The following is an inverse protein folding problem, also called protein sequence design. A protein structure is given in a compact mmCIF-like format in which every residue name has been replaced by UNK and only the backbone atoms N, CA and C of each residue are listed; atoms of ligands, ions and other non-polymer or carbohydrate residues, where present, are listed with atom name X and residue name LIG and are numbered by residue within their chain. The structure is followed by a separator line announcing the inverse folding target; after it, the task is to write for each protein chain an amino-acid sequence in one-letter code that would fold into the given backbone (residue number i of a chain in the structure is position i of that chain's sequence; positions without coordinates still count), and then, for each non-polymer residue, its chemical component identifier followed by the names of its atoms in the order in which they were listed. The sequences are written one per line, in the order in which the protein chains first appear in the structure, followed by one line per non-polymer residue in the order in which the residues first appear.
data_IF_889487349825
#
_entry.id   IF_889487349825
#
_cell.length_a   1.000
_cell.length_b   1.000
_cell.length_c   1.000
_cell.angle_alpha   90.00
_cell.angle_beta   90.00
_cell.angle_gamma   90.00
#
_symmetry.space_group_name_H-M   'P 1'
#
loop_
_entity.id
_entity.type
_entity.pdbx_description
1 polymer ?
#
# COMPACT_ATOMS: atom_id res chain seq x y z
N UNK A 1 -12.51 -21.07 2.16
CA UNK A 1 -13.23 -19.40 2.74
C UNK A 1 -12.86 -18.34 1.85
N UNK A 2 -14.14 -17.61 1.66
CA UNK A 2 -14.63 -16.25 1.27
C UNK A 2 -13.59 -15.45 1.89
N UNK A 3 -13.49 -14.45 1.10
CA UNK A 3 -12.88 -13.08 1.91
C UNK A 3 -13.57 -12.31 2.85
N UNK A 4 -14.61 -12.02 2.96
CA UNK A 4 -14.88 -11.85 4.26
C UNK A 4 -14.95 -12.72 5.57
N UNK A 5 -15.13 -13.71 5.44
CA UNK A 5 -14.65 -14.62 6.19
C UNK A 5 -13.10 -15.01 6.88
N UNK A 6 -12.51 -14.89 5.37
CA UNK A 6 -10.75 -14.70 5.38
C UNK A 6 -9.89 -13.94 6.36
N UNK A 7 -10.80 -12.48 6.39
CA UNK A 7 -10.07 -11.26 6.93
C UNK A 7 -10.27 -11.27 8.70
N UNK A 8 -11.27 -12.53 9.28
CA UNK A 8 -11.89 -12.61 10.65
C UNK A 8 -11.03 -13.93 10.97
N UNK A 9 -10.77 -14.87 10.13
CA UNK A 9 -10.65 -16.40 10.88
C UNK A 9 -9.25 -16.73 9.81
N UNK A 10 -8.98 -16.11 8.21
CA UNK A 10 -7.48 -16.55 8.06
C UNK A 10 -6.59 -17.02 8.64
N UNK A 11 -5.69 -18.30 8.95
CA UNK A 11 -4.81 -18.47 9.21
C UNK A 11 -4.62 -18.35 10.96
N UNK A 12 -6.20 -18.42 11.89
CA UNK A 12 -6.21 -18.09 13.10
C UNK A 12 -6.60 -18.96 13.53
N UNK A 13 -5.96 -19.39 14.84
CA UNK A 13 -6.48 -20.74 15.78
C UNK A 13 -6.65 -19.81 16.85
N UNK A 14 -7.27 -20.86 18.34
CA UNK A 14 -7.71 -20.29 19.94
C UNK A 14 -6.21 -20.82 20.17
N UNK A 15 -6.43 -19.90 21.18
CA UNK A 15 -4.73 -20.13 22.36
C UNK A 15 -4.99 -21.65 22.73
N UNK A 16 -4.43 -22.59 22.64
CA UNK A 16 -4.01 -23.62 23.05
C UNK A 16 -4.02 -24.03 24.60
N UNK A 17 -3.46 -23.22 25.00
CA UNK A 17 -3.59 -23.25 26.96
C UNK A 17 -4.58 -23.13 27.65
N UNK A 18 -5.53 -22.13 27.01
CA UNK A 18 -6.40 -21.09 27.80
C UNK A 18 -7.85 -20.94 26.75
N UNK A 19 -8.01 -21.38 25.22
CA UNK A 19 -8.88 -21.73 24.32
C UNK A 19 -9.27 -19.56 24.26
N UNK A 20 -8.95 -18.95 24.26
CA UNK A 20 -8.68 -17.34 24.28
C UNK A 20 -9.16 -17.02 22.16
N UNK A 21 -10.40 -16.31 22.05
CA UNK A 21 -10.67 -16.37 21.08
C UNK A 21 -9.72 -15.44 20.37
N UNK A 22 -9.45 -14.46 20.47
CA UNK A 22 -8.47 -13.48 20.49
C UNK A 22 -6.98 -13.56 20.73
N UNK A 23 -5.70 -13.74 19.80
CA UNK A 23 -4.45 -14.06 19.75
C UNK A 23 -3.94 -13.14 20.90
N UNK A 24 -3.35 -13.66 22.13
CA UNK A 24 -2.59 -13.32 23.07
C UNK A 24 -1.56 -12.02 22.48
N UNK A 25 -1.41 -10.86 23.10
CA UNK A 25 -0.28 -10.30 22.83
C UNK A 25 1.11 -10.92 23.95
N UNK A 26 2.28 -11.43 22.73
CA UNK A 26 3.16 -12.03 23.11
C UNK A 26 4.27 -10.61 23.59
N UNK A 27 3.94 -10.11 24.43
CA UNK A 27 5.00 -9.09 24.89
C UNK A 27 6.50 -9.75 25.99
N UNK A 28 7.04 -10.79 25.01
CA UNK A 28 8.27 -11.07 25.44
C UNK A 28 9.25 -11.11 24.61
N UNK A 29 10.67 -11.22 25.10
CA UNK A 29 11.82 -11.28 24.02
C UNK A 29 12.38 -12.39 23.41
N UNK A 30 12.43 -13.32 24.59
CA UNK A 30 12.91 -14.69 25.01
C UNK A 30 11.76 -15.77 25.42
N UNK A 31 11.58 -17.14 24.86
CA UNK A 31 11.02 -18.02 24.95
C UNK A 31 11.78 -19.43 25.99
N UNK A 32 11.67 -19.89 26.68
CA UNK A 32 11.93 -21.34 27.08
C UNK A 32 12.78 -22.44 26.43
N UNK A 33 13.61 -22.96 26.72
CA UNK A 33 14.16 -23.98 25.96
C UNK A 33 14.33 -25.52 26.70
N UNK A 34 13.69 -26.48 26.43
CA UNK A 34 14.13 -27.76 27.05
C UNK A 34 15.68 -28.08 27.54
N UNK A 35 16.40 -27.91 26.61
CA UNK A 35 17.99 -28.20 26.73
C UNK A 35 18.35 -27.19 25.86
N UNK A 36 20.15 -26.34 25.19
CA UNK A 36 20.29 -25.69 24.39
C UNK A 36 20.10 -26.13 22.98
N UNK A 37 19.35 -25.33 22.15
CA UNK A 37 19.07 -25.63 20.75
C UNK A 37 17.77 -25.80 20.53
N UNK A 38 16.92 -26.59 21.87
CA UNK A 38 15.79 -27.45 21.62
C UNK A 38 14.98 -27.00 22.24
N UNK A 39 14.13 -25.78 21.38
CA UNK A 39 12.57 -24.83 22.01
C UNK A 39 11.71 -26.34 22.50
N UNK A 40 10.59 -25.34 22.98
CA UNK A 40 9.55 -26.11 23.72
C UNK A 40 8.24 -26.05 22.23
N UNK A 41 8.81 -24.92 21.12
CA UNK A 41 7.91 -25.28 20.13
C UNK A 41 8.26 -24.13 19.23
N UNK A 42 8.22 -23.27 18.33
CA UNK A 42 8.40 -22.40 17.00
C UNK A 42 9.40 -21.37 17.37
N UNK A 43 9.42 -20.80 18.64
CA UNK A 43 9.35 -19.56 18.72
C UNK A 43 10.64 -19.75 19.93
N UNK A 44 11.87 -19.25 19.61
CA UNK A 44 13.31 -19.01 20.49
C UNK A 44 13.42 -17.38 20.43
N UNK A 45 13.35 -16.79 19.95
CA UNK A 45 13.65 -15.33 20.37
C UNK A 45 12.59 -14.07 19.15
N UNK A 46 11.51 -13.40 20.02
CA UNK A 46 10.53 -12.43 19.25
C UNK A 46 10.84 -12.15 17.66
N UNK A 47 12.15 -11.70 17.57
CA UNK A 47 12.74 -11.08 16.19
C UNK A 47 12.78 -11.90 15.56
N UNK A 48 13.30 -13.21 15.59
CA UNK A 48 13.15 -14.45 14.36
C UNK A 48 11.51 -15.08 14.37
N UNK A 49 10.98 -15.04 15.81
CA UNK A 49 9.27 -15.14 15.42
C UNK A 49 8.72 -15.01 16.86
N UNK A 50 7.23 -14.27 16.58
CA UNK A 50 6.64 -14.02 17.42
C UNK A 50 4.54 -14.59 17.54
N UNK A 51 4.57 -15.14 18.62
CA UNK A 51 3.26 -15.84 18.08
C UNK A 51 2.17 -14.42 17.64
N UNK A 52 2.16 -13.69 18.16
CA UNK A 52 1.02 -11.94 17.95
C UNK A 52 1.68 -11.88 16.31
N UNK A 53 2.79 -11.76 16.13
CA UNK A 53 3.23 -11.19 14.53
C UNK A 53 2.97 -12.59 13.81
N UNK A 54 2.83 -13.66 13.81
CA UNK A 54 2.78 -14.81 13.22
C UNK A 54 1.07 -14.85 13.00
N UNK A 55 0.56 -14.86 13.98
CA UNK A 55 -0.94 -14.18 13.60
C UNK A 55 -1.25 -13.38 12.66
N UNK A 56 -1.13 -12.57 12.44
CA UNK A 56 -0.84 -11.39 11.82
C UNK A 56 -0.21 -11.46 10.43
N UNK A 57 1.14 -12.26 10.30
CA UNK A 57 1.56 -13.06 9.01
C UNK A 57 0.85 -13.98 8.48
N UNK A 58 0.18 -14.86 9.04
CA UNK A 58 -0.81 -15.67 8.30
C UNK A 58 -2.15 -15.62 8.52
N UNK A 59 -2.38 -14.37 8.68
CA UNK A 59 -3.71 -13.23 8.37
C UNK A 59 -3.42 -12.49 6.96
N UNK A 60 -2.69 -12.15 6.94
CA UNK A 60 -1.69 -11.59 5.69
C UNK A 60 -1.62 -12.45 4.46
N UNK A 61 -1.07 -13.42 4.68
CA UNK A 61 -0.79 -14.34 3.69
C UNK A 61 -2.18 -15.20 3.12
N UNK A 62 -3.42 -15.55 3.76
CA UNK A 62 -4.61 -15.57 3.45
C UNK A 62 -5.21 -15.08 2.79
N UNK A 63 -5.32 -13.69 3.22
CA UNK A 63 -6.09 -12.31 2.61
C UNK A 63 -5.79 -11.94 1.36
N UNK A 64 -4.57 -12.23 0.67
CA UNK A 64 -4.11 -12.08 -0.27
C UNK A 64 -3.87 -13.10 -1.26
N UNK A 65 -4.08 -14.39 -0.92
CA UNK A 65 -3.74 -15.98 -1.28
C UNK A 65 -2.23 -16.05 -1.72
N UNK A 66 -1.52 -15.63 -0.95
CA UNK A 66 -0.20 -15.78 -0.63
C UNK A 66 -0.15 -17.45 -0.12
N UNK A 67 1.40 -17.54 0.15
CA UNK A 67 2.00 -18.78 0.76
C UNK A 67 2.76 -18.43 2.43
N UNK A 68 3.41 -17.13 2.41
CA UNK A 68 3.73 -16.45 3.47
C UNK A 68 3.55 -15.08 3.70
N UNK A 69 3.35 -14.47 4.87
CA UNK A 69 3.08 -13.03 5.12
C UNK A 69 4.46 -12.60 5.87
N UNK A 70 4.62 -11.66 6.00
CA UNK A 70 5.82 -10.67 6.53
C UNK A 70 5.57 -9.75 7.48
N UNK A 71 5.27 -9.35 8.33
CA UNK A 71 5.57 -8.27 8.97
C UNK A 71 6.43 -7.10 9.92
N UNK A 72 6.40 -5.76 9.27
CA UNK A 72 7.66 -4.62 9.37
C UNK A 72 7.14 -3.58 9.88
N UNK A 73 7.95 -3.30 10.74
CA UNK A 73 8.07 -1.81 11.08
C UNK A 73 7.34 -0.50 10.58
N UNK A 74 7.62 -0.64 9.44
CA UNK A 74 6.83 0.39 8.53
C UNK A 74 7.03 -0.26 7.18
N UNK A 75 6.02 0.21 5.36
CA UNK A 75 6.19 0.13 4.49
C UNK A 75 7.34 0.50 4.27
N UNK A 76 8.21 1.26 4.41
CA UNK A 76 9.14 1.21 3.97
C UNK A 76 10.19 0.68 4.39
N UNK A 77 10.11 -0.30 5.96
CA UNK A 77 11.17 -1.34 5.68
C UNK A 77 10.65 -2.74 5.19
N UNK A 78 9.22 -3.06 4.96
CA UNK A 78 9.20 -4.11 4.05
C UNK A 78 10.06 -3.39 2.38
N UNK A 79 9.48 -2.40 2.15
CA UNK A 79 10.21 -1.92 0.62
C UNK A 79 11.92 -2.34 1.03
N UNK A 80 12.56 -1.73 1.78
CA UNK A 80 14.14 -2.33 2.07
C UNK A 80 14.15 -3.65 2.28
N UNK A 81 13.88 -4.28 2.71
CA UNK A 81 13.86 -5.87 2.62
C UNK A 81 13.72 -6.53 1.29
N UNK A 82 13.02 -5.87 0.59
CA UNK A 82 12.62 -6.59 -0.63
C UNK A 82 14.58 -5.98 -1.96
N UNK A 83 14.58 -5.16 -1.77
CA UNK A 83 15.52 -3.75 -2.04
C UNK A 83 17.36 -4.80 -1.62
N UNK A 84 17.50 -4.97 -0.09
CA UNK A 84 18.71 -5.82 0.32
C UNK A 84 18.78 -7.39 -0.68
N UNK A 85 17.51 -7.87 -1.64
CA UNK A 85 18.43 -8.90 -2.13
C UNK A 85 18.86 -8.38 -3.73
N UNK A 86 19.21 -7.47 -3.75
CA UNK A 86 20.36 -6.97 -4.75
C UNK A 86 21.30 -6.10 -4.70
N UNK A 87 22.21 -6.25 -5.73
CA UNK A 87 23.25 -6.05 -5.27
C UNK A 87 23.57 -4.84 -6.29
N UNK A 88 25.27 -4.16 -6.02
CA UNK A 88 26.07 -3.18 -7.65
C UNK A 88 25.41 -3.88 -8.59
N UNK A 89 25.08 -3.46 -9.98
CA UNK A 89 25.46 -3.83 -11.26
C UNK A 89 23.83 -4.47 -11.48
N UNK A 90 22.76 -4.87 -10.48
CA UNK A 90 21.59 -4.86 -10.85
C UNK A 90 20.59 -3.66 -10.74
N UNK A 91 19.55 -3.65 -11.54
CA UNK A 91 18.73 -3.09 -12.57
C UNK A 91 17.22 -3.03 -11.98
N UNK A 92 16.47 -2.41 -10.62
CA UNK A 92 14.86 -2.22 -11.30
C UNK A 92 14.41 -1.03 -11.54
N UNK A 93 13.05 -1.37 -12.53
CA UNK A 93 12.45 -0.36 -12.95
C UNK A 93 11.53 -0.77 -12.08
N UNK A 94 10.79 0.98 -11.90
CA UNK A 94 9.58 1.23 -10.97
C UNK A 94 8.98 1.90 -11.50
N UNK A 95 7.65 2.52 -11.29
CA UNK A 95 5.98 3.56 -11.87
C UNK A 95 6.92 4.46 -11.59
N UNK A 96 6.93 5.37 -12.76
CA UNK A 96 7.15 7.02 -12.06
C UNK A 96 6.32 7.77 -11.31
N UNK A 97 5.20 7.22 -11.45
CA UNK A 97 4.52 7.76 -10.04
C UNK A 97 4.52 6.91 -8.96
N UNK A 98 5.02 7.15 -7.44
CA UNK A 98 4.83 6.70 -6.48
C UNK A 98 4.86 7.66 -5.30
N UNK A 99 4.43 6.38 -4.60
CA UNK A 99 4.82 7.21 -2.80
C UNK A 99 6.27 8.01 -2.89
N UNK A 100 6.17 9.47 -2.39
CA UNK A 100 7.34 9.78 -2.38
C UNK A 100 8.70 9.68 -1.35
N UNK A 101 8.11 8.50 -0.38
CA UNK A 101 9.18 7.64 0.09
C UNK A 101 9.77 6.69 -0.37
N UNK A 102 9.46 5.73 -1.12
CA UNK A 102 9.93 4.85 -2.22
C UNK A 102 10.58 5.55 -3.09
N UNK A 103 10.33 6.69 -3.93
CA UNK A 103 11.29 7.31 -4.39
C UNK A 103 12.36 7.75 -3.71
N UNK A 104 12.20 8.68 -2.93
CA UNK A 104 13.52 9.14 -1.92
C UNK A 104 14.68 7.91 -1.36
N UNK A 105 13.86 6.73 -0.97
CA UNK A 105 14.91 5.40 -0.75
C UNK A 105 15.56 5.25 -1.81
N UNK A 106 14.77 4.87 -3.43
CA UNK A 106 15.71 4.68 -4.56
C UNK A 106 16.75 5.66 -4.80
N UNK A 107 16.37 6.95 -5.04
CA UNK A 107 17.23 8.36 -5.44
C UNK A 107 17.90 8.29 -4.66
N UNK A 108 18.20 8.39 -3.67
CA UNK A 108 18.70 9.14 -2.12
C UNK A 108 19.39 8.35 -1.57
N UNK A 109 18.42 7.10 -0.79
CA UNK A 109 19.58 5.80 0.12
C UNK A 109 20.29 5.17 -0.80
N UNK A 110 19.66 4.24 -1.95
CA UNK A 110 20.08 3.46 -2.35
C UNK A 110 21.10 3.75 -3.60
N UNK A 111 20.89 4.95 -4.04
CA UNK A 111 21.99 5.29 -5.03
C UNK A 111 23.45 5.18 -4.67
N UNK A 112 23.98 5.09 -3.34
CA UNK A 112 25.51 4.40 -3.30
C UNK A 112 25.48 3.02 -3.44
N UNK A 113 24.48 2.35 -3.41
CA UNK A 113 24.81 0.88 -2.87
C UNK A 113 24.70 0.52 -4.99
N UNK A 114 24.97 1.07 -6.20
CA UNK A 114 25.22 0.70 -7.38
C UNK A 114 23.99 -0.31 -8.00
N UNK A 115 22.70 -0.08 -7.28
CA UNK A 115 21.49 -0.46 -8.07
C UNK A 115 21.18 0.65 -8.51
N UNK A 116 20.81 0.47 -10.03
CA UNK A 116 20.42 1.26 -11.22
C UNK A 116 18.75 1.05 -10.64
N UNK A 117 18.18 2.53 -10.76
CA UNK A 117 16.92 2.66 -10.89
C UNK A 117 16.39 3.20 -12.66
N UNK A 118 15.65 3.02 -12.73
CA UNK A 118 14.82 3.34 -13.59
C UNK A 118 13.32 3.70 -13.30
N UNK A 119 12.88 5.03 -13.16
CA UNK A 119 11.54 5.16 -13.39
C UNK A 119 10.88 5.62 -14.45
N UNK A 120 9.69 4.78 -14.79
CA UNK A 120 8.86 4.54 -16.34
C UNK A 120 7.42 4.75 -16.05
N UNK A 121 6.43 5.11 -17.02
CA UNK A 121 4.92 5.15 -17.17
C UNK A 121 4.79 3.67 -17.39
N UNK A 122 4.41 3.11 -16.56
CA UNK A 122 4.22 1.56 -16.85
C UNK A 122 3.09 1.32 -17.96
N UNK A 123 2.33 2.37 -18.45
CA UNK A 123 1.17 2.06 -18.72
C UNK A 123 1.98 2.45 -20.50
N UNK A 124 2.67 2.36 -20.77
CA UNK A 124 3.60 2.47 -22.24
C UNK A 124 4.45 1.37 -22.12
N UNK A 125 3.99 0.35 -22.45
CA UNK A 125 4.44 -1.24 -22.23
C UNK A 125 5.68 -1.35 -23.13
N UNK A 126 5.43 -0.54 -24.32
CA UNK A 126 6.92 -0.65 -24.87
C UNK A 126 8.22 0.23 -24.58
N UNK A 127 7.65 1.01 -24.27
CA UNK A 127 8.83 1.50 -23.61
C UNK A 127 9.64 0.56 -22.01
N UNK A 128 8.62 0.04 -21.41
CA UNK A 128 9.03 -0.77 -20.02
C UNK A 128 9.65 -2.00 -20.65
N UNK A 129 9.60 -2.23 -21.67
CA UNK A 129 10.22 -3.62 -22.48
C UNK A 129 11.74 -3.12 -23.35
N UNK A 130 11.42 -2.29 -23.56
CA UNK A 130 12.79 -1.18 -23.69
C UNK A 130 13.86 -1.71 -22.74
N UNK A 131 13.45 -0.97 -22.01
CA UNK A 131 14.46 -1.12 -20.57
C UNK A 131 15.12 -2.25 -20.13
N UNK A 132 14.51 -3.62 -20.22
CA UNK A 132 14.62 -4.63 -19.50
C UNK A 132 16.23 -5.11 -20.32
N UNK A 133 16.83 -5.87 -19.39
CA UNK A 133 17.94 -5.91 -20.16
C UNK A 133 18.09 -7.28 -19.20
N UNK A 134 19.42 -7.78 -18.94
CA UNK A 134 20.24 -9.02 -17.82
C UNK A 134 20.34 -9.02 -17.33
N UNK A 135 20.58 -7.30 -16.24
CA UNK A 135 20.69 -6.94 -14.95
C UNK A 135 19.43 -6.52 -14.33
N UNK A 136 18.45 -6.30 -14.85
CA UNK A 136 17.20 -6.67 -14.54
C UNK A 136 16.62 -7.00 -13.61
N UNK A 137 16.25 -6.93 -12.10
CA UNK A 137 16.11 -8.18 -11.39
C UNK A 137 14.60 -7.53 -10.22
N UNK A 138 13.86 -6.39 -11.01
CA UNK A 138 12.84 -5.98 -10.16
C UNK A 138 12.08 -5.18 -11.04
N UNK A 139 10.82 -5.59 -11.06
CA UNK A 139 10.09 -4.49 -11.51
C UNK A 139 9.00 -3.95 -10.30
N UNK A 140 8.99 -2.32 -9.88
CA UNK A 140 7.88 -1.94 -8.68
C UNK A 140 6.71 -1.66 -9.56
N UNK A 141 5.72 -2.33 -9.06
CA UNK A 141 4.54 -1.00 -9.61
C UNK A 141 3.58 -0.88 -8.14
N UNK A 142 3.18 0.56 -8.49
CA UNK A 142 2.12 0.72 -7.64
C UNK A 142 1.39 0.97 -8.49
N UNK A 143 -0.40 0.69 -7.73
CA UNK A 143 -1.78 0.57 -8.66
C UNK A 143 -2.92 0.35 -7.79
N UNK A 144 -3.62 1.56 -7.72
CA UNK A 144 -3.71 2.71 -8.20
C UNK A 144 -2.59 3.53 -7.56
N UNK A 145 -1.57 4.69 -8.53
CA UNK A 145 -0.41 5.43 -7.91
C UNK A 145 -1.24 6.68 -6.95
N UNK A 146 0.01 6.61 -6.20
CA UNK A 146 -0.01 7.96 -5.32
C UNK A 146 0.72 9.14 -5.97
N UNK A 147 0.26 10.43 -6.18
CA UNK A 147 -1.37 10.28 -5.66
C UNK A 147 -2.02 10.72 -7.15
N UNK A 148 -1.51 10.43 -8.19
CA UNK A 148 -2.75 10.68 -9.17
C UNK A 148 -3.25 9.03 -9.61
N UNK A 149 -3.41 8.14 -9.35
CA UNK A 149 -4.34 7.40 -9.66
C UNK A 149 -4.02 6.69 -10.96
N UNK A 150 -2.84 6.14 -11.21
CA UNK A 150 -2.47 6.12 -12.66
C UNK A 150 -2.69 4.19 -12.42
N UNK A 151 -3.28 3.73 -13.28
CA UNK A 151 -3.25 1.96 -13.16
C UNK A 151 -2.08 1.57 -14.01
N UNK A 152 -1.50 0.43 -13.42
CA UNK A 152 -0.59 -0.51 -14.52
C UNK A 152 -1.10 -1.81 -14.41
N UNK A 153 -1.30 -1.92 -16.06
CA UNK A 153 -2.09 -3.80 -15.78
C UNK A 153 -1.36 -5.13 -15.55
N UNK A 154 -1.45 -4.92 -14.31
CA UNK A 154 -0.57 -6.35 -13.71
C UNK A 154 -0.47 -7.08 -14.42
N UNK A 155 -1.32 -8.34 -14.90
CA UNK A 155 -1.16 -9.02 -16.18
C UNK A 155 -0.56 -9.42 -17.38
N UNK A 156 -0.81 -8.27 -17.81
CA UNK A 156 0.79 -7.98 -18.83
C UNK A 156 1.83 -7.79 -18.57
N UNK A 157 1.88 -7.19 -17.18
CA UNK A 157 3.41 -6.95 -17.12
C UNK A 157 3.75 -8.28 -16.36
N UNK A 158 3.06 -8.88 -15.32
CA UNK A 158 3.54 -10.32 -15.05
C UNK A 158 4.06 -11.13 -16.54
N UNK A 159 3.24 -11.27 -17.57
CA UNK A 159 3.85 -12.35 -18.50
C UNK A 159 5.10 -11.86 -18.84
N UNK A 160 5.67 -10.80 -18.96
CA UNK A 160 6.91 -9.84 -19.47
C UNK A 160 7.93 -10.29 -18.48
N UNK A 161 7.66 -10.02 -16.99
CA UNK A 161 8.46 -10.53 -15.68
C UNK A 161 8.68 -12.33 -15.66
N UNK A 162 7.86 -12.81 -15.99
CA UNK A 162 7.86 -14.17 -15.88
C UNK A 162 8.81 -15.34 -17.26
N UNK A 163 8.67 -14.49 -18.29
CA UNK A 163 9.23 -14.81 -19.34
C UNK A 163 11.12 -14.62 -19.08
N UNK A 164 11.56 -13.77 -18.36
CA UNK A 164 12.91 -13.35 -17.84
C UNK A 164 13.10 -13.55 -16.95
N UNK A 165 12.10 -14.35 -15.64
CA UNK A 165 12.16 -14.56 -14.37
C UNK A 165 13.07 -13.26 -13.66
N UNK A 166 12.40 -11.96 -13.72
CA UNK A 166 12.42 -10.91 -13.22
C UNK A 166 11.09 -10.85 -11.91
N UNK A 167 11.67 -10.17 -10.88
CA UNK A 167 10.39 -10.41 -9.72
C UNK A 167 9.83 -9.18 -9.97
N UNK A 168 8.20 -9.25 -9.96
CA UNK A 168 7.18 -8.35 -10.00
C UNK A 168 6.60 -7.84 -8.53
N UNK A 169 6.94 -6.99 -7.80
CA UNK A 169 6.40 -6.61 -6.90
C UNK A 169 5.05 -5.41 -6.95
N UNK A 170 4.13 -5.68 -6.56
CA UNK A 170 3.48 -4.74 -6.39
C UNK A 170 2.79 -4.15 -4.64
N UNK A 171 3.08 -2.77 -4.82
CA UNK A 171 2.18 -2.13 -3.46
C UNK A 171 0.70 -2.01 -4.15
N UNK A 172 0.32 -2.75 -3.08
CA UNK A 172 -1.11 -2.78 -3.50
C UNK A 172 -1.56 -2.05 -2.01
N UNK A 173 -1.39 -1.06 -1.38
CA UNK A 173 -1.34 -0.02 -0.11
C UNK A 173 -2.65 0.69 -0.62
N UNK A 174 -3.04 1.07 -1.47
CA UNK A 174 -4.34 1.64 -2.13
C UNK A 174 -5.44 0.84 -2.25
N UNK A 175 -5.16 -0.04 -3.32
CA UNK A 175 -6.05 -0.90 -3.54
C UNK A 175 -6.93 -2.01 -2.41
N UNK A 176 -5.92 -2.68 -1.47
CA UNK A 176 -5.96 -3.41 -0.41
C UNK A 176 -6.23 -4.78 -1.26
N UNK A 177 -5.97 -5.85 -0.70
CA UNK A 177 -6.91 -7.57 -0.72
C UNK A 177 -7.97 -7.85 -0.72
N UNK A 178 -8.88 -6.53 -0.77
CA UNK A 178 -10.39 -6.77 -0.85
C UNK A 178 -10.66 -6.20 -2.24
N UNK A 179 -10.02 -5.16 -2.94
CA UNK A 179 -10.15 -5.05 -4.18
C UNK A 179 -9.37 -5.58 -5.76
N UNK A 180 -8.19 -5.36 -5.22
CA UNK A 180 -6.87 -6.18 -5.89
C UNK A 180 -6.32 -7.40 -5.45
N UNK A 181 -6.08 -8.55 -5.91
CA UNK A 181 -5.33 -9.30 -5.74
C UNK A 181 -3.74 -9.53 -6.65
N UNK A 182 -3.14 -9.16 -6.30
CA UNK A 182 -1.39 -8.90 -7.46
C UNK A 182 -1.36 -10.08 -7.39
N UNK A 183 -0.89 -11.03 -6.66
CA UNK A 183 -0.11 -12.33 -6.69
C UNK A 183 -1.13 -13.38 -7.15
N UNK A 184 -3.05 -13.57 -7.67
CA UNK A 184 -3.54 -13.58 -8.61
C UNK A 184 -3.43 -13.51 -9.93
N UNK A 185 -3.04 -12.40 -9.93
CA UNK A 185 -2.84 -11.20 -11.48
C UNK A 185 -1.31 -11.84 -11.94
N UNK A 186 -0.35 -12.35 -11.08
CA UNK A 186 1.07 -12.82 -11.41
C UNK A 186 2.32 -12.28 -10.97
N UNK A 187 2.01 -11.44 -9.85
CA UNK A 187 2.98 -10.35 -9.08
C UNK A 187 3.41 -11.89 -8.38
N UNK A 188 4.87 -11.66 -8.05
CA UNK A 188 5.81 -12.72 -7.34
C UNK A 188 5.63 -12.12 -5.53
N UNK A 189 5.28 -10.94 -5.49
CA UNK A 189 5.77 -10.22 -4.40
C UNK A 189 4.25 -9.16 -3.96
N UNK A 190 3.39 -8.78 -3.18
CA UNK A 190 2.69 -8.17 -2.57
C UNK A 190 3.27 -6.90 -1.41
N UNK A 191 2.97 -5.80 -1.63
CA UNK A 191 3.72 -4.98 -0.61
C UNK A 191 2.53 -4.62 -0.16
N UNK A 192 2.53 -3.65 1.25
CA UNK A 192 1.77 -2.62 1.63
C UNK A 192 2.56 -2.15 2.68
N UNK A 193 1.89 -0.63 3.13
CA UNK A 193 2.38 -0.07 4.26
C UNK A 193 0.80 -0.35 4.85
N UNK A 194 0.74 -1.23 5.40
CA UNK A 194 -0.22 -1.61 6.56
C UNK A 194 -0.62 -0.60 7.78
N UNK A 195 0.12 0.50 8.09
CA UNK A 195 -0.05 1.77 8.62
C UNK A 195 -1.54 2.09 8.00
N UNK A 196 -2.07 2.15 6.61
CA UNK A 196 -3.07 2.53 5.72
C UNK A 196 -4.35 1.32 6.17
N UNK A 197 -5.10 1.15 4.88
CA UNK A 197 -6.36 0.56 5.07
C UNK A 197 -6.05 -0.45 5.90
N UNK A 198 -5.48 -1.17 6.38
CA UNK A 198 -5.02 -2.63 6.94
C UNK A 198 -5.05 -2.10 8.39
N UNK A 199 -4.62 -1.30 8.94
CA UNK A 199 -4.35 -0.82 10.69
C UNK A 199 -5.81 -0.56 10.35
N UNK A 200 -5.59 0.63 9.58
CA UNK A 200 -7.22 1.58 9.44
C UNK A 200 -8.12 2.45 10.40
N UNK A 201 -7.30 2.28 11.56
CA UNK A 201 -7.71 3.05 12.58
C UNK A 201 -6.38 4.40 12.73
N UNK A 202 -5.61 4.87 11.74
CA UNK A 202 -4.34 5.80 12.03
C UNK A 202 -3.93 5.99 13.28
N UNK A 203 -3.50 4.45 13.71
CA UNK A 203 -2.80 4.19 15.24
C UNK A 203 -1.53 3.36 15.37
N UNK A 204 -1.39 2.91 14.45
CA UNK A 204 0.23 2.07 14.05
C UNK A 204 0.35 2.30 12.39
N UNK A 205 2.09 2.49 12.90
CA UNK A 205 2.84 2.13 11.57
C UNK A 205 2.99 0.74 11.48
N UNK A 206 2.95 0.69 10.23
CA UNK A 206 3.55 -0.97 9.98
C UNK A 206 3.35 -1.50 8.36
N UNK A 207 4.35 -2.23 7.69
CA UNK A 207 4.69 -2.92 6.79
C UNK A 207 4.23 -4.20 6.48
N UNK A 208 4.11 -4.53 5.09
CA UNK A 208 3.66 -6.49 5.02
C UNK A 208 4.66 -6.71 3.58
N UNK A 209 4.68 -7.75 3.91
CA UNK A 209 5.03 -8.21 2.63
C UNK A 209 3.94 -9.87 2.58
N UNK A 210 4.04 -10.01 1.19
CA UNK A 210 2.77 -11.81 0.92
C UNK A 210 3.82 -12.23 -0.84
N UNK A 211 3.88 -13.52 -0.16
CA UNK A 211 4.24 -13.81 -1.29
C UNK A 211 3.89 -15.20 -2.28
N UNK A 212 3.84 -15.43 -2.57
CA UNK A 212 3.47 -16.94 -3.29
C UNK A 212 4.65 -18.26 -3.25
N UNK A 213 6.00 -17.94 -3.48
CA UNK A 213 7.11 -18.52 -3.84
C UNK A 213 7.53 -19.13 -2.12
N UNK A 214 7.46 -19.97 -1.66
CA UNK A 214 8.18 -20.78 -0.60
C UNK A 214 9.68 -20.40 -0.21
N UNK A 215 10.50 -20.26 -1.21
CA UNK A 215 12.31 -20.15 -1.33
C UNK A 215 11.89 -18.58 -1.21
N UNK A 216 11.62 -17.74 -2.21
CA UNK A 216 11.36 -16.33 -2.00
C UNK A 216 10.63 -16.06 -0.41
N UNK A 217 9.94 -16.79 0.43
CA UNK A 217 9.39 -16.08 1.54
C UNK A 217 9.99 -16.48 2.16
N UNK A 218 10.86 -17.83 2.30
CA UNK A 218 12.06 -17.76 3.56
C UNK A 218 13.45 -16.89 3.16
N UNK A 219 13.58 -16.73 2.25
CA UNK A 219 15.03 -15.55 1.64
C UNK A 219 14.57 -14.27 2.29
N UNK A 220 13.35 -13.62 2.12
CA UNK A 220 12.72 -12.47 2.81
C UNK A 220 12.51 -12.59 4.17
N UNK A 221 12.07 -13.96 4.71
CA UNK A 221 11.94 -13.68 6.28
C UNK A 221 13.74 -13.72 6.57
N UNK A 222 14.54 -14.77 6.32
CA UNK A 222 15.63 -14.35 6.68
C UNK A 222 16.51 -13.21 6.63
N UNK A 223 16.10 -12.80 5.57
CA UNK A 223 16.38 -10.77 5.76
C UNK A 223 15.44 -10.18 6.59
N UNK A 224 14.29 -10.41 6.75
CA UNK A 224 13.58 -9.34 8.18
C UNK A 224 14.47 -9.81 9.50
N UNK A 225 14.64 -11.04 9.69
CA UNK A 225 15.23 -11.67 11.01
C UNK A 225 16.67 -11.08 11.37
N UNK A 226 17.50 -11.00 10.54
CA UNK A 226 19.02 -10.68 10.08
C UNK A 226 18.87 -8.82 10.16
N UNK A 227 18.16 -8.00 9.71
CA UNK A 227 18.17 -6.62 9.98
C UNK A 227 17.43 -6.18 10.76
N UNK A 228 16.25 -7.24 11.42
CA UNK A 228 15.36 -6.76 12.61
C UNK A 228 14.37 -5.65 12.28
N UNK A 229 13.84 -5.73 10.67
CA UNK A 229 13.16 -4.31 10.81
C UNK A 229 11.58 -5.00 11.31
N UNK A 230 11.42 -5.99 12.41
CA UNK A 230 10.06 -6.59 12.44
C UNK A 230 9.11 -5.86 13.09
N UNK A 231 7.83 -6.21 12.70
CA UNK A 231 6.53 -5.21 13.40
C UNK A 231 6.54 -5.81 14.87
N UNK A 232 6.22 -5.05 16.08
CA UNK A 232 6.06 -5.86 17.31
C UNK A 232 4.70 -6.15 17.81
N UNK A 233 4.48 -6.87 18.76
CA UNK A 233 3.66 -7.85 19.05
C UNK A 233 2.50 -6.90 19.39
N UNK A 234 2.39 -5.76 19.93
CA UNK A 234 1.05 -4.65 20.01
C UNK A 234 1.26 -4.31 18.41
N UNK A 235 1.68 -3.89 17.89
CA UNK A 235 1.28 -3.44 16.46
C UNK A 235 0.77 -4.41 15.88
N UNK A 236 1.00 -5.97 15.76
CA UNK A 236 0.80 -6.19 15.00
C UNK A 236 -0.74 -6.99 15.38
N UNK A 237 -1.06 -7.28 17.14
CA UNK A 237 -2.60 -7.17 17.54
C UNK A 237 -3.07 -5.88 16.68
N UNK A 238 -2.90 -4.78 16.91
CA UNK A 238 -3.54 -3.80 16.27
C UNK A 238 -4.11 -3.89 14.89
N UNK A 239 -2.94 -4.35 13.62
CA UNK A 239 -3.15 -4.52 12.35
C UNK A 239 -3.98 -5.53 12.24
N UNK A 240 -3.44 -6.46 13.17
CA UNK A 240 -4.54 -7.92 13.03
C UNK A 240 -6.08 -7.70 12.91
N UNK A 241 -6.39 -6.88 14.51
CA UNK A 241 -7.66 -6.67 14.63
C UNK A 241 -7.90 -5.17 13.89
N UNK A 242 -7.58 -4.68 13.37
CA UNK A 242 -8.17 -3.88 11.82
C UNK A 242 -8.13 -4.36 10.86
N UNK A 243 -7.35 -5.68 10.62
CA UNK A 243 -8.04 -6.42 8.96
C UNK A 243 -9.33 -7.26 9.35
N UNK A 244 -10.25 -7.39 10.64
CA UNK A 244 -10.87 -8.03 10.75
C UNK A 244 -12.28 -7.23 10.41
N UNK A 245 -12.24 -5.85 9.96
CA UNK A 245 -13.41 -4.98 9.83
C UNK A 245 -12.87 -4.50 8.64
N UNK A 246 -12.09 -4.66 8.07
CA UNK A 246 -11.41 -4.40 6.47
C UNK A 246 -12.42 -4.62 5.34
N UNK A 247 -13.34 -5.68 5.38
CA UNK A 247 -14.46 -5.72 3.75
C UNK A 247 -15.10 -4.28 4.44
N UNK A 248 -15.92 -4.34 5.50
CA UNK A 248 -16.69 -3.53 5.81
C UNK A 248 -16.51 -1.96 5.54
N UNK A 249 -15.10 -1.45 6.03
CA UNK A 249 -14.46 -0.37 5.64
C UNK A 249 -14.51 0.34 4.56
N UNK A 250 -13.58 -0.79 3.85
CA UNK A 250 -12.90 -0.72 2.14
C UNK A 250 -14.38 -0.60 1.39
N UNK A 251 -15.39 -1.49 1.90
CA UNK A 251 -16.56 -1.09 0.95
C UNK A 251 -17.27 0.16 1.30
N UNK A 252 -17.60 1.10 2.30
CA UNK A 252 -18.26 2.01 2.89
C UNK A 252 -16.89 3.00 2.41
N UNK A 253 -15.72 2.84 2.03
CA UNK A 253 -14.67 3.53 1.24
C UNK A 253 -15.30 4.79 -0.04
N UNK A 254 -15.68 2.90 -0.89
CA UNK A 254 -15.71 2.54 -1.63
C UNK A 254 -17.31 3.53 -2.35
N UNK A 255 -18.38 3.20 -1.33
CA UNK A 255 -19.62 3.93 -1.55
C UNK A 255 -19.23 5.68 -1.43
N UNK A 256 -18.71 6.02 -0.55
CA UNK A 256 -18.09 7.50 0.12
C UNK A 256 -18.09 8.11 -0.67
N UNK A 257 -16.67 7.31 -1.53
CA UNK A 257 -15.72 7.99 -2.66
C UNK A 257 -16.39 8.28 -3.58
N UNK A 258 -17.53 7.83 -4.44
CA UNK A 258 -18.29 7.40 -5.20
C UNK A 258 -18.96 8.64 -5.47
N UNK A 259 -19.78 8.86 -4.06
CA UNK A 259 -20.40 10.31 -3.63
C UNK A 259 -19.67 11.35 -4.01
N UNK A 260 -18.29 11.42 -3.36
CA UNK A 260 -17.26 12.35 -3.58
C UNK A 260 -16.97 12.75 -4.68
N UNK A 261 -16.82 11.66 -5.89
CA UNK A 261 -16.50 11.87 -7.20
C UNK A 261 -17.37 12.65 -8.11
N UNK A 262 -18.70 12.06 -7.56
CA UNK A 262 -20.02 12.85 -8.23
C UNK A 262 -20.35 14.08 -8.10
N UNK A 263 -20.17 14.64 -6.89
CA UNK A 263 -20.27 16.25 -6.57
C UNK A 263 -19.10 16.92 -6.73
N UNK A 264 -17.86 16.21 -6.92
CA UNK A 264 -16.50 17.14 -7.44
C UNK A 264 -16.31 17.28 -9.11
N UNK A 265 -16.99 16.47 -9.61
CA UNK A 265 -17.01 16.19 -11.21
C UNK A 265 -18.14 17.07 -11.40
N UNK A 266 -19.07 17.38 -10.83
CA UNK A 266 -20.18 18.64 -11.25
C UNK A 266 -19.75 19.99 -10.70
N UNK A 267 -18.70 20.27 -9.94
CA UNK A 267 -18.56 21.74 -9.53
C UNK A 267 -17.88 22.51 -9.87
N UNK A 268 -17.89 23.63 -10.24
CA UNK A 268 -17.66 24.93 -11.40
C UNK A 268 -16.08 25.08 -11.02
N UNK A 269 -15.80 24.86 -10.09
CA UNK A 269 -13.97 25.10 -9.60
C UNK A 269 -13.45 24.24 -9.83
N UNK A 270 -13.61 23.05 -9.99
CA UNK A 270 -12.78 22.01 -10.04
C UNK A 270 -12.47 21.73 -11.29
N UNK A 271 -11.23 21.03 -11.67
CA UNK A 271 -10.64 21.45 -13.40
C UNK A 271 -10.66 19.83 -13.71
N UNK A 272 -10.17 19.04 -13.08
CA UNK A 272 -10.05 17.78 -13.02
C UNK A 272 -10.53 16.62 -12.07
N UNK A 273 -11.13 15.36 -12.38
CA UNK A 273 -11.39 14.52 -11.18
C UNK A 273 -9.88 13.19 -11.26
N UNK A 274 -9.28 12.82 -10.73
CA UNK A 274 -8.76 11.81 -10.88
C UNK A 274 -9.47 10.74 -9.94
N UNK A 275 -10.19 9.92 -10.24
CA UNK A 275 -10.70 8.35 -9.92
C UNK A 275 -10.71 6.95 -11.05
N UNK A 276 -10.17 5.74 -10.50
CA UNK A 276 -10.47 5.05 -11.43
C UNK A 276 -11.94 4.99 -11.53
N UNK A 277 -12.78 4.71 -11.16
CA UNK A 277 -14.25 4.26 -11.41
C UNK A 277 -14.64 5.44 -12.18
N UNK A 278 -13.98 6.76 -12.87
CA UNK A 278 -14.62 7.08 -13.96
C UNK A 278 -14.52 7.20 -15.22
N UNK A 279 -15.46 7.12 -16.10
CA UNK A 279 -15.36 6.21 -17.38
C UNK A 279 -14.94 6.96 -18.65
N UNK A 280 -14.70 8.59 -17.95
CA UNK A 280 -12.91 8.92 -18.86
C UNK A 280 -12.00 8.66 -18.17
N UNK A 281 -11.37 8.19 -16.90
CA UNK A 281 -10.81 8.19 -16.56
C UNK A 281 -9.55 7.45 -17.66
N UNK A 282 -8.37 7.31 -18.02
CA UNK A 282 -7.48 7.08 -18.64
C UNK A 282 -7.26 5.62 -18.77
N UNK A 283 -7.24 5.07 -17.78
CA UNK A 283 -7.11 4.09 -17.13
C UNK A 283 -8.13 2.67 -15.95
N UNK A 284 -9.73 3.24 -17.25
CA UNK A 284 -10.54 2.82 -16.67
C UNK A 284 -11.13 1.18 -16.92
N UNK A 285 -10.73 1.11 -17.84
CA UNK A 285 -10.90 -0.13 -18.02
C UNK A 285 -10.09 -1.48 -17.74
N UNK A 286 -8.43 -0.58 -17.62
CA UNK A 286 -7.34 -1.42 -16.62
C UNK A 286 -8.21 -1.48 -15.16
N UNK A 287 -9.03 -0.81 -14.56
CA UNK A 287 -9.25 -0.63 -12.99
C UNK A 287 -10.53 -1.37 -13.14
N UNK A 288 -11.55 -1.81 -14.25
CA UNK A 288 -12.42 -2.56 -14.26
C UNK A 288 -12.21 -4.02 -14.54
N UNK A 289 -11.21 -4.16 -14.84
CA UNK A 289 -10.71 -5.71 -15.51
C UNK A 289 -10.06 -6.30 -14.17
N UNK A 290 -9.18 -5.25 -13.25
CA UNK A 290 -8.25 -5.92 -12.29
C UNK A 290 -8.98 -5.68 -10.58
N UNK A 291 -9.73 -4.70 -10.53
CA UNK A 291 -10.40 -4.25 -9.35
C UNK A 291 -12.02 -4.60 -9.22
N UNK A 292 -12.11 -4.93 -7.99
CA UNK A 292 -13.37 -5.03 -7.94
C UNK A 292 -14.05 -3.99 -7.72
N UNK A 293 -14.13 -3.17 -6.97
CA UNK A 293 -14.50 -1.23 -7.42
C UNK A 293 -13.35 -0.41 -7.19
N UNK A 294 -13.62 0.86 -7.09
CA UNK A 294 -12.51 1.86 -7.28
C UNK A 294 -11.86 2.42 -6.31
N UNK A 295 -11.99 2.20 -5.34
CA UNK A 295 -11.33 2.77 -3.92
C UNK A 295 -12.08 4.02 -3.28
N UNK A 296 -11.55 4.66 -2.43
CA UNK A 296 -11.81 5.69 -1.68
C UNK A 296 -10.93 6.98 -1.37
N UNK A 297 -9.74 6.81 -2.77
CA UNK A 297 -8.57 7.94 -2.77
C UNK A 297 -9.51 8.38 -4.28
N UNK A 298 -9.09 9.82 -3.84
CA UNK A 298 -9.72 10.82 -4.69
C UNK A 298 -8.86 11.66 -5.11
N UNK A 299 -8.32 12.00 -5.87
CA UNK A 299 -7.35 13.13 -6.48
C UNK A 299 -8.23 14.41 -7.75
N UNK A 300 -7.75 15.78 -7.08
CA UNK A 300 -8.64 16.75 -8.13
C UNK A 300 -7.36 17.44 -8.20
N UNK A 301 -7.95 18.94 -9.13
CA UNK A 301 -7.34 20.13 -9.31
C UNK A 301 -8.08 21.25 -9.69
N UNK A 302 -8.06 22.42 -9.39
CA UNK A 302 -8.63 23.61 -9.91
C UNK A 302 -8.93 24.40 -10.99
N UNK A 303 -10.06 24.91 -11.31
CA UNK A 303 -10.06 25.42 -12.98
C UNK A 303 -9.14 26.66 -13.06
N UNK A 304 -8.60 27.45 -11.79
CA UNK A 304 -7.66 28.42 -12.03
C UNK A 304 -6.09 27.90 -11.64
N UNK A 305 -6.05 26.83 -11.80
CA UNK A 305 -4.73 26.55 -11.09
C UNK A 305 -3.58 26.74 -10.29
N UNK A 306 -4.38 27.75 -9.44
CA UNK A 306 -3.51 28.22 -8.28
C UNK A 306 -3.73 27.64 -7.24
N UNK A 307 -2.26 28.01 -6.49
CA UNK A 307 -1.90 27.05 -4.83
C UNK A 307 -2.77 27.51 -3.89
N UNK A 308 -3.24 29.57 -4.49
CA UNK A 308 -3.77 29.85 -2.92
C UNK A 308 -5.29 29.37 -3.09
N UNK A 309 -6.10 28.58 -4.00
CA UNK A 309 -7.36 28.16 -3.82
C UNK A 309 -7.29 26.18 -3.04
N UNK A 310 -6.29 25.67 -3.67
CA UNK A 310 -6.12 24.69 -3.05
C UNK A 310 -5.61 24.70 -1.52
N UNK A 311 -4.99 25.50 -1.40
CA UNK A 311 -4.46 25.74 0.65
C UNK A 311 -6.06 26.93 1.05
N UNK A 312 -6.77 27.06 0.52
CA UNK A 312 -7.51 28.03 0.94
C UNK A 312 -9.03 26.89 1.10
N UNK A 313 -9.22 25.81 0.40
CA UNK A 313 -9.78 25.01 0.55
C UNK A 313 -9.87 24.11 1.44
N UNK A 314 -8.43 23.24 1.79
CA UNK A 314 -7.49 23.11 2.82
C UNK A 314 -8.11 23.30 4.13
N UNK A 315 -7.93 24.62 4.40
CA UNK A 315 -8.07 25.33 5.78
C UNK A 315 -9.25 25.19 5.87
N UNK A 316 -10.12 25.17 5.29
CA UNK A 316 -11.68 25.54 5.30
C UNK A 316 -12.28 24.19 5.85
N UNK A 317 -11.89 22.79 5.39
CA UNK A 317 -12.67 21.78 5.71
C UNK A 317 -12.65 21.70 7.70
N UNK A 318 -14.08 20.77 7.72
CA UNK A 318 -14.32 20.69 8.98
C UNK A 318 -14.35 18.93 9.85
N UNK A 319 -14.70 18.28 8.69
CA UNK A 319 -14.75 16.71 8.85
C UNK A 319 -13.65 16.29 7.72
N UNK A 320 -12.98 16.84 6.43
CA UNK A 320 -11.90 16.04 6.06
C UNK A 320 -10.61 16.95 6.89
N UNK A 321 -9.64 16.08 7.47
CA UNK A 321 -8.79 16.36 8.56
C UNK A 321 -7.58 17.28 7.47
N UNK A 322 -6.95 17.93 7.89
CA UNK A 322 -5.60 18.43 6.62
C UNK A 322 -4.33 17.37 6.99
N UNK A 323 -3.94 16.45 6.79
CA UNK A 323 -2.73 15.45 7.41
C UNK A 323 -2.28 14.67 6.32
N UNK A 324 -1.17 14.32 6.47
CA UNK A 324 -0.49 12.84 5.89
C UNK A 324 -1.34 11.84 6.09
N UNK A 325 -0.66 10.55 5.52
CA UNK A 325 -1.16 9.55 5.46
C UNK A 325 -2.82 9.34 4.60
N UNK A 326 -3.07 8.04 5.07
CA UNK A 326 -4.17 7.72 4.17
C UNK A 326 -5.10 6.73 4.77
N UNK A 327 -6.22 6.29 4.35
CA UNK A 327 -6.84 4.77 4.62
C UNK A 327 -7.25 4.66 5.98
N UNK A 328 -7.49 5.89 7.02
CA UNK A 328 -7.75 5.53 8.41
C UNK A 328 -9.54 5.43 8.18
N UNK A 329 -10.49 5.63 9.23
CA UNK A 329 -11.95 5.39 9.40
C UNK A 329 -12.15 6.94 8.97
N UNK A 330 -11.44 7.74 9.45
CA UNK A 330 -11.83 8.89 9.59
C UNK A 330 -11.35 9.70 7.68
N UNK A 331 -11.82 10.96 7.25
CA UNK A 331 -11.08 11.41 6.06
C UNK A 331 -10.19 12.25 6.55
N UNK A 332 -9.47 12.31 5.52
CA UNK A 332 -8.13 12.84 5.49
C UNK A 332 -7.70 13.88 4.25
N UNK A 333 -7.54 14.80 4.15
CA UNK A 333 -7.44 16.06 2.82
C UNK A 333 -5.53 16.00 3.13
N UNK A 334 -5.65 16.07 1.94
CA UNK A 334 -3.44 16.53 1.57
C UNK A 334 -3.32 17.14 0.35
N UNK A 335 -2.26 17.90 0.59
CA UNK A 335 -1.88 18.99 -0.41
C UNK A 335 -0.26 18.09 -1.15
N UNK A 336 -0.41 17.28 -2.14
CA UNK A 336 0.82 16.37 -2.17
C UNK A 336 2.32 17.00 -2.73
N UNK A 337 2.27 18.19 -3.36
CA UNK A 337 3.14 19.11 -3.47
C UNK A 337 3.90 19.56 -2.47
N UNK A 338 3.21 20.08 -1.02
CA UNK A 338 3.66 20.51 -0.36
C UNK A 338 4.01 19.39 0.79
N UNK A 339 3.37 18.29 1.13
CA UNK A 339 3.62 17.82 2.00
C UNK A 339 4.28 16.19 1.41
N UNK A 340 3.15 15.21 1.27
CA UNK A 340 3.50 14.01 1.25
C UNK A 340 4.79 14.00 -0.15
N UNK A 341 4.81 14.39 -0.96
CA UNK A 341 5.58 14.53 -2.07
C UNK A 341 6.34 15.60 -2.46
N UNK A 342 6.68 16.47 -1.67
CA UNK A 342 7.98 16.66 -0.81
C UNK A 342 9.36 16.82 -1.41
N UNK A 343 9.18 15.67 -1.34
CA UNK A 343 10.53 14.89 -1.31
C UNK A 343 11.37 14.75 -2.21
N UNK A 344 10.02 15.07 -3.72
CA UNK A 344 10.10 14.66 -5.14
C UNK A 344 10.52 15.81 -5.94
N UNK A 345 11.59 16.63 -6.75
CA UNK A 345 11.69 17.97 -7.22
C UNK A 345 10.80 18.45 -8.24
N UNK A 346 10.74 19.68 -8.31
CA UNK A 346 9.26 20.14 -8.80
C UNK A 346 9.30 20.06 -9.99
N UNK A 347 10.42 20.07 -10.79
CA UNK A 347 10.82 19.47 -12.27
C UNK A 347 10.00 18.21 -12.66
N UNK A 348 10.11 17.33 -11.87
CA UNK A 348 10.19 15.82 -11.80
C UNK A 348 7.92 15.87 -11.29
N UNK A 349 7.74 16.53 -10.34
CA UNK A 349 6.33 16.70 -9.84
C UNK A 349 5.78 17.06 -10.73
N UNK A 350 6.18 17.91 -12.09
CA UNK A 350 5.06 18.65 -13.11
C UNK A 350 5.53 17.83 -14.22
N UNK A 351 6.79 16.71 -14.39
CA UNK A 351 6.39 16.16 -15.52
C UNK A 351 5.87 15.13 -15.11
N UNK A 352 5.56 14.37 -13.91
CA UNK A 352 4.54 13.05 -14.23
C UNK A 352 3.13 14.07 -13.63
N UNK A 353 2.71 15.48 -13.81
CA UNK A 353 1.74 16.03 -13.60
C UNK A 353 0.84 16.29 -11.93
N UNK A 354 2.02 15.92 -11.13
CA UNK A 354 1.79 16.68 -9.51
C UNK A 354 1.70 18.54 -9.49
N UNK A 355 0.50 18.97 -10.17
CA UNK A 355 0.32 20.26 -10.06
C UNK A 355 0.48 20.96 -8.33
N UNK A 356 0.27 22.26 -8.59
CA UNK A 356 1.10 22.73 -7.40
C UNK A 356 -0.91 23.14 -6.74
N UNK A 357 -1.94 22.88 -7.45
CA UNK A 357 -3.45 22.86 -7.05
C UNK A 357 -3.74 21.90 -6.56
N UNK A 358 -3.00 20.52 -7.08
CA UNK A 358 -3.29 19.10 -7.29
C UNK A 358 -4.24 18.83 -5.34
N UNK A 359 -5.04 18.74 -4.98
CA UNK A 359 -5.60 18.17 -3.84
C UNK A 359 -5.40 16.80 -3.37
N UNK A 360 -5.63 15.31 -3.04
CA UNK A 360 -6.14 14.01 -2.49
C UNK A 360 -6.24 14.27 -1.71
N UNK A 361 -7.56 13.29 -1.41
CA UNK A 361 -9.06 12.70 -0.14
C UNK A 361 -8.44 11.42 -0.30
N UNK A 362 -8.27 11.46 0.82
CA UNK A 362 -8.54 9.60 1.54
C UNK A 362 -9.89 9.94 2.40
N UNK A 363 -10.89 9.58 1.28
CA UNK A 363 -12.34 9.41 1.21
C UNK A 363 -12.30 8.25 2.69
N UNK A 364 -12.98 8.31 4.15
CA UNK A 364 -13.38 7.82 5.45
C UNK A 364 -14.53 7.40 5.35
N UNK A 365 -15.16 6.65 6.56
CA UNK A 365 -16.53 6.01 6.52
C UNK A 365 -17.18 6.89 7.13
N UNK A 366 -17.46 8.16 7.36
CA UNK A 366 -18.34 9.23 8.08
C UNK A 366 -19.70 9.00 7.10
N UNK A 367 -20.33 9.62 7.72
CA UNK A 367 -21.77 10.09 6.59
C UNK A 367 -21.38 10.76 5.50
N UNK A 368 -21.63 10.26 4.42
CA UNK A 368 -21.44 10.85 2.97
C UNK A 368 -22.06 12.22 2.74
N UNK A 369 -23.50 12.27 3.50
CA UNK A 369 -24.06 13.64 3.54
C UNK A 369 -23.20 14.74 4.04
N UNK A 370 -22.74 14.21 5.78
CA UNK A 370 -21.77 14.92 5.83
C UNK A 370 -20.56 15.34 5.48
N UNK A 371 -19.69 15.07 4.68
CA UNK A 371 -18.71 14.62 3.47
C UNK A 371 -18.64 15.76 2.64
N UNK A 372 -20.01 15.83 2.01
CA UNK A 372 -20.69 16.50 0.98
C UNK A 372 -20.68 17.92 1.74
N UNK A 373 -21.51 17.78 2.45
CA UNK A 373 -21.66 19.33 3.21
C UNK A 373 -20.49 19.81 3.36
N UNK A 374 -19.09 19.51 4.10
CA UNK A 374 -18.00 19.71 4.55
C UNK A 374 -17.37 20.01 3.02
N UNK A 375 -17.42 19.66 2.23
CA UNK A 375 -16.44 20.24 0.87
C UNK A 375 -17.63 20.94 -0.14
N UNK A 376 -18.95 20.88 0.63
CA UNK A 376 -19.43 22.75 -0.51
C UNK A 376 -19.02 23.53 0.53
N UNK A 377 -19.01 23.84 1.57
CA UNK A 377 -18.80 25.14 2.44
C UNK A 377 -17.02 25.30 2.56
N UNK A 378 -16.16 23.98 2.06
CA UNK A 378 -14.97 24.45 1.90
C UNK A 378 -14.60 25.21 0.19
N UNK A 379 -15.39 24.77 -0.18
CA UNK A 379 -15.20 25.10 -1.75
C UNK A 379 -16.16 26.39 -2.01
N UNK A 380 -16.85 26.98 -1.48
CA UNK A 380 -17.78 28.47 -1.38
C UNK A 380 -17.28 29.06 -2.10
#
# INVERSE_FOLDING_TARGET
MKFNTKVIHGGQHHDPSTGAVMPPVYQTSTYIQTSPGQPLGDYEYSRASNPTRTALENALASIENGTRGLAFSSGLAATDCILRSFKAGDEVIAMDDLYGGTYRMFARVYKESGIKFHFVDMTDIAKLKSLINENTKLIWVETPTNPLMKLADIQEIAKITKEKKIWLAVDNTFATPYLQKPLDLGADIVMHSATKYLGGHSDVIAGALIVKDEALGEQLHFQQFATGATLGPMDSFLVLRGIKTLSLRVQRHCENGEKVVEYLSKHPKIKTVYYPGLPNHPFHEIAKKQMKAFGGMVSFTFNSGKKEDSIAFLEKLKVFTLAESLGGVESLANHPALMTHASIPADKRAEVGITDDLVRLSVGIEDAEDLIADLEQALA
#
